data_IF_488584245564
#
_entry.id   IF_488584245564
#
_cell.length_a   1.000
_cell.length_b   1.000
_cell.length_c   1.000
_cell.angle_alpha   90.00
_cell.angle_beta   90.00
_cell.angle_gamma   90.00
#
_symmetry.space_group_name_H-M   'P 1'
#
loop_
_entity.id
_entity.type
_entity.pdbx_description
1 polymer ?
#
# COMPACT_ATOMS: atom_id res chain seq x y z
N UNK A 1 -3.30 -14.25 18.78
CA UNK A 1 -4.63 -14.01 18.84
C UNK A 1 -5.56 -12.73 18.46
N UNK A 2 -6.26 -13.28 17.83
CA UNK A 2 -7.08 -12.42 16.37
C UNK A 2 -7.65 -10.95 17.26
N UNK A 3 -7.41 -9.81 16.92
CA UNK A 3 -8.38 -8.86 17.68
C UNK A 3 -9.60 -8.69 17.22
N UNK A 4 -10.46 -8.13 18.37
CA UNK A 4 -11.78 -8.52 17.76
C UNK A 4 -12.43 -7.47 17.24
N UNK A 5 -13.59 -7.75 15.83
CA UNK A 5 -14.00 -6.53 15.46
C UNK A 5 -15.02 -6.01 16.04
N UNK A 6 -14.82 -4.76 16.01
CA UNK A 6 -16.04 -4.17 16.24
C UNK A 6 -17.16 -2.97 15.26
N UNK A 7 -17.60 -2.50 15.10
CA UNK A 7 -18.50 -2.20 13.82
C UNK A 7 -19.08 -0.81 13.94
N UNK A 8 -18.26 -0.35 12.51
CA UNK A 8 -18.38 1.00 12.37
C UNK A 8 -17.19 1.59 11.62
N UNK A 9 -16.98 1.51 10.09
CA UNK A 9 -15.96 1.64 8.78
C UNK A 9 -15.05 0.40 9.57
N UNK A 10 -15.19 -0.33 8.84
CA UNK A 10 -14.17 -1.61 9.11
C UNK A 10 -13.05 -1.70 8.30
N UNK A 11 -12.39 -1.15 8.54
CA UNK A 11 -10.39 -0.92 7.57
C UNK A 11 -9.51 -1.99 9.11
N UNK A 12 -8.58 -2.99 8.81
CA UNK A 12 -7.93 -3.40 9.86
C UNK A 12 -6.40 -3.27 9.22
N UNK A 13 -5.95 -2.37 10.20
CA UNK A 13 -4.27 -2.08 9.38
C UNK A 13 -3.20 -2.72 10.50
N UNK A 14 -3.00 -3.70 9.44
CA UNK A 14 -2.07 -5.05 10.32
C UNK A 14 -0.87 -4.80 9.42
N UNK A 15 0.80 -4.72 10.71
CA UNK A 15 2.14 -4.23 10.29
C UNK A 15 2.30 -5.68 10.33
N UNK A 16 2.54 -6.34 8.80
CA UNK A 16 3.32 -7.75 9.03
C UNK A 16 4.86 -7.28 8.99
N UNK A 17 5.51 -8.28 9.52
CA UNK A 17 6.82 -7.92 9.20
C UNK A 17 7.74 -9.31 8.58
N UNK A 18 6.62 -10.20 7.70
CA UNK A 18 6.71 -11.26 7.54
C UNK A 18 6.62 -11.05 5.84
N UNK A 19 7.84 -11.65 5.07
CA UNK A 19 8.21 -11.10 3.25
C UNK A 19 7.28 -13.04 3.39
N UNK A 20 5.58 -13.10 3.09
CA UNK A 20 5.18 -14.21 2.81
C UNK A 20 5.08 -14.18 1.07
N UNK A 21 5.64 -14.84 0.12
CA UNK A 21 5.98 -14.82 -1.29
C UNK A 21 5.04 -15.56 -2.21
N UNK A 22 3.32 -15.53 -1.24
CA UNK A 22 2.78 -16.80 -1.94
C UNK A 22 1.20 -15.77 -1.26
N UNK A 23 1.46 -14.86 -1.45
CA UNK A 23 -0.36 -14.08 -0.84
C UNK A 23 -1.57 -14.28 0.22
N UNK A 24 -0.54 -15.08 0.77
CA UNK A 24 -1.40 -16.29 1.77
C UNK A 24 -2.13 -15.54 3.10
N UNK A 25 -1.44 -14.26 3.36
CA UNK A 25 -2.11 -13.23 4.17
C UNK A 25 -2.82 -12.88 3.47
N UNK A 26 -3.13 -12.07 2.18
CA UNK A 26 -4.08 -11.27 1.83
C UNK A 26 -5.09 -12.61 1.17
N UNK A 27 -5.12 -14.01 1.29
CA UNK A 27 -5.95 -14.99 0.88
C UNK A 27 -7.13 -15.30 1.98
N UNK A 28 -6.11 -15.37 3.20
CA UNK A 28 -6.60 -15.68 4.82
C UNK A 28 -7.87 -14.40 5.51
N UNK A 29 -7.54 -13.14 4.64
CA UNK A 29 -8.13 -12.18 5.04
C UNK A 29 -9.34 -11.74 3.87
N UNK A 30 -9.25 -12.67 2.62
CA UNK A 30 -10.30 -12.67 2.07
C UNK A 30 -11.52 -14.13 2.84
N UNK A 31 -11.05 -14.66 2.83
CA UNK A 31 -11.66 -15.70 3.51
C UNK A 31 -12.36 -15.20 4.63
N UNK A 32 -11.69 -14.43 5.58
CA UNK A 32 -12.78 -13.70 6.49
C UNK A 32 -13.44 -12.85 5.95
N UNK A 33 -13.63 -12.43 4.86
CA UNK A 33 -14.63 -11.89 4.54
C UNK A 33 -14.70 -10.03 3.96
N UNK A 34 -12.91 -10.15 4.02
CA UNK A 34 -12.23 -8.83 3.69
C UNK A 34 -12.87 -8.65 2.51
N UNK A 35 -13.37 -7.12 2.11
CA UNK A 35 -14.08 -6.17 0.89
C UNK A 35 -12.93 -5.74 0.39
N UNK A 36 -11.06 -5.35 0.83
CA UNK A 36 -10.68 -4.19 0.31
C UNK A 36 -9.28 -4.52 1.11
N UNK A 37 -8.46 -4.96 0.49
CA UNK A 37 -7.21 -5.46 0.75
C UNK A 37 -6.03 -4.03 0.67
N UNK A 38 -5.40 -3.18 1.38
CA UNK A 38 -4.17 -2.32 1.14
C UNK A 38 -2.48 -2.71 1.70
N UNK A 39 -1.58 -3.00 0.82
CA UNK A 39 -0.60 -2.96 0.97
C UNK A 39 0.20 -1.67 0.63
N UNK A 40 1.22 -1.32 1.83
CA UNK A 40 1.95 -0.34 2.09
C UNK A 40 3.39 -0.80 1.82
N UNK A 41 4.67 0.75 1.16
CA UNK A 41 5.96 0.18 1.49
C UNK A 41 6.35 1.27 1.72
N UNK A 42 7.14 1.36 1.72
CA UNK A 42 8.79 3.07 2.12
C UNK A 42 9.92 3.38 1.54
N UNK A 43 10.15 4.23 0.77
CA UNK A 43 11.50 4.90 0.36
C UNK A 43 12.01 5.78 0.86
N UNK A 44 13.36 5.38 1.05
CA UNK A 44 14.20 6.69 2.00
C UNK A 44 14.64 5.96 2.98
N UNK A 45 14.53 4.56 3.46
CA UNK A 45 15.11 4.00 4.89
C UNK A 45 16.63 3.89 4.68
N UNK A 46 17.71 4.38 5.23
CA UNK A 46 18.80 4.61 4.98
C UNK A 46 19.51 5.50 4.01
N UNK A 47 18.52 6.72 3.56
CA UNK A 47 19.04 7.41 2.62
C UNK A 47 19.81 9.12 3.59
N UNK A 48 21.25 9.26 3.71
CA UNK A 48 21.51 10.44 4.18
C UNK A 48 21.24 11.60 4.12
N UNK A 49 20.21 11.73 3.29
CA UNK A 49 19.30 13.09 3.08
C UNK A 49 18.13 12.54 2.01
N UNK A 50 17.25 13.70 2.21
CA UNK A 50 15.63 13.41 1.67
C UNK A 50 14.48 13.33 3.05
N UNK A 51 13.02 13.17 2.10
CA UNK A 51 12.00 12.66 2.74
C UNK A 51 12.23 11.08 2.64
N UNK A 52 10.78 10.89 3.47
CA UNK A 52 10.72 9.62 3.09
C UNK A 52 9.12 9.31 3.06
N UNK A 53 9.51 8.76 1.77
CA UNK A 53 8.26 8.56 1.05
C UNK A 53 7.36 7.23 1.35
N UNK A 54 6.24 7.22 1.46
CA UNK A 54 5.08 5.66 1.48
C UNK A 54 4.33 5.91 0.36
N UNK A 55 4.10 4.79 -0.06
CA UNK A 55 3.25 4.58 -1.07
C UNK A 55 1.92 3.59 -0.58
N UNK A 56 0.77 3.34 -0.74
CA UNK A 56 -0.48 2.45 -0.15
C UNK A 56 -1.14 2.55 -1.66
N UNK A 57 -1.81 1.11 -1.77
CA UNK A 57 -2.19 0.71 -2.97
C UNK A 57 -3.38 -0.70 -2.60
N UNK A 58 -4.45 -0.07 -2.79
CA UNK A 58 -5.71 -0.83 -2.91
C UNK A 58 -5.96 -1.54 -3.88
N UNK A 59 -6.62 -3.32 -3.23
CA UNK A 59 -7.10 -4.22 -4.25
C UNK A 59 -8.52 -4.66 -4.02
N UNK A 60 -8.76 -4.69 -5.05
CA UNK A 60 -10.22 -5.64 -4.47
C UNK A 60 -10.30 -7.11 -4.95
N UNK A 61 -10.46 -7.85 -3.89
CA UNK A 61 -10.81 -9.34 -3.99
C UNK A 61 -11.02 -9.68 -5.43
N UNK A 62 -11.65 -9.30 -6.37
CA UNK A 62 -11.88 -9.97 -7.62
C UNK A 62 -10.96 -9.71 -8.45
N UNK A 63 -9.74 -8.43 -7.90
CA UNK A 63 -8.72 -8.52 -9.05
C UNK A 63 -7.83 -9.38 -8.35
N UNK A 64 -7.73 -9.95 -7.44
CA UNK A 64 -6.79 -10.65 -6.81
C UNK A 64 -6.77 -11.80 -7.69
N UNK A 65 -7.66 -12.62 -8.36
CA UNK A 65 -7.81 -13.12 -9.07
C UNK A 65 -7.86 -13.64 -10.28
N UNK A 66 -7.99 -11.84 -10.80
CA UNK A 66 -7.79 -11.56 -12.33
C UNK A 66 -6.33 -10.84 -12.76
N UNK A 67 -5.13 -11.34 -11.34
CA UNK A 67 -4.05 -10.46 -11.65
C UNK A 67 -3.31 -10.51 -13.09
N UNK A 68 -2.89 -9.90 -14.00
CA UNK A 68 -2.57 -9.94 -15.40
C UNK A 68 -1.24 -10.77 -15.30
N UNK A 69 -0.90 -11.61 -15.58
CA UNK A 69 0.14 -12.43 -16.16
C UNK A 69 1.58 -11.39 -15.89
N UNK A 70 1.60 -10.23 -16.44
CA UNK A 70 2.36 -9.24 -16.68
C UNK A 70 2.20 -8.58 -15.07
N UNK A 71 1.97 -8.51 -14.63
CA UNK A 71 1.60 -8.53 -12.61
C UNK A 71 2.44 -9.78 -12.02
N UNK A 72 2.44 -10.94 -12.57
CA UNK A 72 3.55 -11.86 -11.73
C UNK A 72 4.68 -11.89 -12.10
N UNK A 73 5.39 -11.91 -10.71
CA UNK A 73 6.58 -11.94 -10.60
C UNK A 73 7.71 -10.56 -10.00
N UNK A 74 5.99 -8.62 -10.23
CA UNK A 74 6.74 -8.18 -9.31
C UNK A 74 7.10 -7.91 -7.81
N UNK A 75 7.93 -8.84 -7.65
CA UNK A 75 8.36 -9.26 -6.16
C UNK A 75 9.86 -8.71 -5.98
N UNK A 76 10.32 -7.93 -6.79
CA UNK A 76 11.38 -6.92 -6.27
C UNK A 76 11.62 -5.88 -7.63
N UNK A 77 10.94 -4.62 -6.94
CA UNK A 77 11.17 -3.12 -7.43
C UNK A 77 12.92 -2.69 -7.73
N UNK A 78 13.98 -3.83 -6.85
CA UNK A 78 15.41 -3.96 -7.60
C UNK A 78 16.00 -3.93 -8.26
N UNK A 79 15.11 -5.68 -8.96
CA UNK A 79 15.29 -5.86 -10.59
C UNK A 79 14.78 -5.09 -12.00
N UNK A 80 13.79 -3.82 -11.54
CA UNK A 80 13.18 -3.29 -12.48
C UNK A 80 14.40 -2.48 -12.41
N UNK A 81 14.38 -1.83 -13.85
CA UNK A 81 14.87 -0.45 -13.84
C UNK A 81 13.96 0.53 -14.36
N UNK A 82 14.62 1.91 -13.91
CA UNK A 82 13.53 3.01 -14.32
C UNK A 82 12.16 3.12 -14.92
N UNK A 83 12.77 2.69 -15.96
CA UNK A 83 12.33 2.26 -17.33
C UNK A 83 10.81 1.48 -17.11
N UNK A 84 11.24 0.47 -16.81
CA UNK A 84 10.46 -0.41 -16.33
C UNK A 84 9.33 -0.61 -15.14
N UNK A 85 9.86 0.04 -14.22
CA UNK A 85 8.70 0.29 -13.48
C UNK A 85 7.82 1.50 -13.90
N UNK A 86 7.87 2.26 -14.69
CA UNK A 86 7.27 3.22 -15.44
C UNK A 86 6.77 2.79 -15.98
N UNK A 87 7.25 1.68 -17.03
CA UNK A 87 5.56 1.05 -18.14
C UNK A 87 4.28 0.15 -17.10
N UNK A 88 5.43 -0.17 -15.81
CA UNK A 88 3.91 -1.08 -14.97
C UNK A 88 2.59 -0.15 -14.60
N UNK A 89 3.28 1.46 -13.99
CA UNK A 89 2.65 2.77 -13.45
C UNK A 89 0.84 2.36 -14.24
N UNK A 90 1.22 2.24 -15.46
CA UNK A 90 -0.35 2.70 -15.88
C UNK A 90 -1.18 0.60 -16.00
N UNK A 91 -0.44 -0.19 -15.87
CA UNK A 91 -0.75 -1.38 -15.66
C UNK A 91 -1.68 -2.11 -14.25
N UNK A 92 -0.46 -1.36 -13.46
CA UNK A 92 -0.77 -1.07 -11.52
C UNK A 92 -2.22 -0.02 -11.36
N UNK A 93 -2.15 0.78 -11.89
CA UNK A 93 -2.97 2.04 -11.86
C UNK A 93 -5.06 1.22 -12.54
N UNK A 94 -4.82 0.76 -13.93
CA UNK A 94 -5.99 -0.40 -14.27
C UNK A 94 -6.61 -1.79 -13.59
N UNK A 95 -5.59 -2.13 -12.43
CA UNK A 95 -5.84 -3.29 -11.85
C UNK A 95 -5.74 -2.88 -9.75
N UNK A 96 -6.05 -1.83 -9.86
CA UNK A 96 -6.08 -1.89 -8.40
C UNK A 96 -7.09 -0.54 -7.93
N UNK A 97 -8.04 -0.73 -6.93
CA UNK A 97 -9.33 0.39 -6.21
C UNK A 97 -8.56 1.38 -6.53
N UNK A 98 -7.71 1.88 -5.79
CA UNK A 98 -6.66 3.47 -5.56
C UNK A 98 -5.29 2.64 -5.33
N UNK A 99 -4.92 4.09 -5.31
CA UNK A 99 -3.54 3.72 -4.87
C UNK A 99 -3.53 5.65 -3.89
N UNK A 100 -2.73 5.57 -2.80
CA UNK A 100 -2.05 6.70 -2.12
C UNK A 100 -0.70 7.03 -1.61
N UNK A 101 -0.45 8.10 -2.00
CA UNK A 101 1.20 8.98 -1.36
C UNK A 101 0.98 10.01 -0.36
N UNK A 102 2.26 9.35 0.59
CA UNK A 102 2.20 10.25 1.81
C UNK A 102 4.21 10.63 1.67
N UNK A 103 4.22 11.62 2.17
CA UNK A 103 5.62 11.91 2.59
C UNK A 103 6.39 12.61 4.10
N UNK A 104 7.40 12.61 4.72
CA UNK A 104 7.63 12.84 5.74
C UNK A 104 9.27 13.92 5.33
N UNK A 105 9.15 15.07 5.78
CA UNK A 105 10.47 15.46 5.22
C UNK A 105 11.17 15.57 5.95
N UNK A 106 12.54 15.97 5.38
CA UNK A 106 13.21 15.82 6.59
C UNK A 106 13.86 16.64 7.54
N UNK A 107 13.04 17.44 7.63
CA UNK A 107 12.80 18.63 8.95
C UNK A 107 11.74 17.74 9.95
N UNK A 108 10.30 17.06 9.68
CA UNK A 108 9.45 16.21 10.47
C UNK A 108 10.47 14.97 10.91
N UNK A 109 11.67 14.28 10.27
CA UNK A 109 12.56 13.42 10.48
C UNK A 109 13.16 13.92 11.55
N UNK A 110 14.00 15.00 11.54
CA UNK A 110 14.87 15.59 12.13
C UNK A 110 14.38 15.70 14.04
N UNK A 111 12.75 16.82 13.59
CA UNK A 111 11.76 16.68 14.91
C UNK A 111 11.46 15.57 15.60
N UNK A 112 10.79 14.28 14.56
CA UNK A 112 9.97 13.51 14.99
C UNK A 112 10.56 11.90 15.70
N UNK A 113 11.94 12.22 14.77
CA UNK A 113 12.77 11.11 14.29
C UNK A 113 12.25 10.00 13.78
N UNK A 114 13.28 9.41 12.31
CA UNK A 114 12.88 8.22 11.49
C UNK A 114 11.75 7.21 11.72
N UNK A 115 11.06 6.62 13.20
CA UNK A 115 10.07 5.95 13.20
C UNK A 115 8.87 6.74 13.15
N UNK A 116 8.76 8.05 13.80
CA UNK A 116 7.23 8.94 13.91
C UNK A 116 7.57 9.20 12.30
N UNK A 117 8.63 9.49 11.60
CA UNK A 117 8.31 10.29 10.40
C UNK A 117 7.95 9.45 9.34
N UNK A 118 8.22 7.61 9.32
CA UNK A 118 7.88 6.89 8.52
C UNK A 118 6.14 6.51 9.10
N UNK A 119 6.03 6.73 10.34
CA UNK A 119 4.49 6.40 10.48
C UNK A 119 3.19 7.99 10.05
N UNK A 120 3.91 8.77 9.96
CA UNK A 120 3.21 10.13 9.14
C UNK A 120 3.00 9.89 7.68
N UNK A 121 4.31 9.58 7.28
CA UNK A 121 4.28 9.07 5.72
C UNK A 121 3.05 8.04 5.51
N UNK A 122 3.25 7.03 6.21
CA UNK A 122 1.88 6.01 6.01
C UNK A 122 0.74 6.79 6.02
N UNK A 123 0.80 7.90 7.32
CA UNK A 123 -0.77 7.95 7.44
C UNK A 123 -1.33 8.95 6.40
N UNK A 124 -0.09 9.56 6.07
CA UNK A 124 -0.59 10.70 4.75
C UNK A 124 -0.57 9.61 3.31
N UNK A 125 -0.20 8.81 3.40
CA UNK A 125 -0.73 8.00 1.97
C UNK A 125 -2.35 7.36 2.28
N UNK A 126 -2.11 6.64 3.92
CA UNK A 126 -3.37 6.15 3.71
C UNK A 126 -4.92 7.26 3.66
N UNK A 127 -4.51 8.57 4.46
CA UNK A 127 -5.63 9.32 3.74
C UNK A 127 -5.84 9.64 2.28
N UNK A 128 -4.65 10.18 1.58
CA UNK A 128 -5.24 10.70 0.16
C UNK A 128 -5.48 9.11 -0.48
N UNK A 129 -4.95 7.44 -0.20
CA UNK A 129 -6.11 6.50 -0.59
C UNK A 129 -7.51 6.96 -0.30
N UNK A 130 -7.66 7.05 1.01
CA UNK A 130 -9.19 6.87 1.39
C UNK A 130 -10.49 7.73 0.66
N UNK A 131 -9.50 9.26 0.80
CA UNK A 131 -10.05 10.15 -0.09
C UNK A 131 -10.34 10.05 -1.95
N UNK A 132 -9.47 9.03 -1.96
CA UNK A 132 -9.66 8.73 -3.43
C UNK A 132 -10.47 7.18 -3.84
N UNK A 133 -10.35 6.57 -2.71
CA UNK A 133 -11.82 5.57 -2.77
C UNK A 133 -12.94 6.22 -2.68
N UNK A 134 -13.68 6.97 -1.88
CA UNK A 134 -14.28 7.70 -1.46
C UNK A 134 -14.90 8.79 -2.60
N UNK A 135 -13.96 9.25 -3.79
CA UNK A 135 -14.11 9.83 -5.08
C UNK A 135 -14.55 9.11 -6.01
N UNK A 136 -14.03 7.60 -5.85
CA UNK A 136 -13.72 6.90 -7.05
C UNK A 136 -15.65 5.95 -7.00
N UNK A 137 -16.01 5.97 -5.67
CA UNK A 137 -17.11 5.28 -5.70
C UNK A 137 -18.31 5.58 -6.04
N UNK A 138 -18.19 6.70 -6.89
CA UNK A 138 -18.69 7.85 -7.52
C UNK A 138 -19.33 8.35 -8.49
N UNK A 139 -18.93 7.21 -10.02
CA UNK A 139 -19.18 7.15 -11.35
C UNK A 139 -19.88 6.17 -11.75
N UNK A 140 -21.31 6.22 -12.43
CA UNK A 140 -21.67 5.17 -13.21
C UNK A 140 -20.95 4.94 -14.59
#
# INVERSE_FOLDING_TARGET
MPARLTSGGHYCIMRTSVRLQNLAIEWSWLDRGATLIAGTDEVGRGAWAGPVVAGMVAVLPTLYQSLPLELHGIDDSKLLSPKQRLALVPHIEAHVAAWGLGAATSREIASAGFGTAVRLAIRRAYTDLATKLRRGGGGG
#
